data_IF_497545805954
#
_entry.id   IF_497545805954
#
_cell.length_a   1.000
_cell.length_b   1.000
_cell.length_c   1.000
_cell.angle_alpha   90.00
_cell.angle_beta   90.00
_cell.angle_gamma   90.00
#
_symmetry.space_group_name_H-M   'P 1'
#
loop_
_entity.id
_entity.type
_entity.pdbx_description
1 polymer ?
#
# COMPACT_ATOMS: atom_id res chain seq x y z
N UNK A 1 -2.87 -24.05 -22.05
CA UNK A 1 -1.53 -24.99 -22.31
C UNK A 1 -1.51 -25.42 -20.92
N UNK A 2 -1.55 -26.71 -20.99
CA UNK A 2 -1.57 -27.63 -19.85
C UNK A 2 0.18 -28.08 -20.25
N UNK A 3 1.41 -27.64 -19.51
CA UNK A 3 2.10 -28.99 -19.13
C UNK A 3 2.41 -29.00 -17.62
N UNK A 4 2.07 -30.62 -17.97
CA UNK A 4 2.53 -31.23 -17.30
C UNK A 4 3.56 -31.86 -15.99
N UNK A 5 3.58 -31.53 -14.95
CA UNK A 5 4.70 -31.95 -14.10
C UNK A 5 4.44 -32.97 -12.97
N UNK A 6 4.27 -34.07 -13.76
CA UNK A 6 3.76 -35.25 -13.15
C UNK A 6 4.17 -36.35 -13.82
N UNK A 7 5.67 -36.11 -14.14
CA UNK A 7 5.87 -37.90 -14.45
C UNK A 7 7.79 -37.84 -13.85
N UNK A 8 7.88 -37.97 -13.10
CA UNK A 8 9.38 -39.25 -11.87
C UNK A 8 9.30 -39.33 -10.87
N UNK A 9 8.22 -40.15 -10.81
CA UNK A 9 8.48 -41.34 -9.94
C UNK A 9 8.24 -42.46 -9.92
N UNK A 10 9.54 -42.47 -10.72
CA UNK A 10 9.61 -44.15 -10.96
C UNK A 10 10.18 -45.55 -9.61
N UNK A 11 8.86 -46.24 -9.37
CA UNK A 11 9.11 -47.07 -8.68
C UNK A 11 10.64 -47.72 -8.02
N UNK A 12 11.16 -47.16 -7.24
CA UNK A 12 11.97 -48.22 -6.73
C UNK A 12 11.39 -49.10 -6.09
N UNK A 13 11.66 -50.16 -6.46
CA UNK A 13 11.73 -51.35 -6.08
C UNK A 13 12.53 -51.54 -4.57
N UNK A 14 12.07 -51.77 -3.10
CA UNK A 14 12.75 -52.03 -2.15
C UNK A 14 13.10 -53.38 -2.12
N UNK A 15 14.53 -53.36 -2.67
CA UNK A 15 15.29 -55.29 -2.47
C UNK A 15 15.69 -54.97 -0.98
N UNK A 16 15.66 -55.74 -0.39
CA UNK A 16 15.64 -55.98 0.91
C UNK A 16 16.96 -56.70 1.36
N UNK A 17 17.90 -55.91 1.02
CA UNK A 17 19.44 -56.75 2.11
C UNK A 17 19.31 -56.55 3.01
N UNK A 18 19.41 -57.57 3.46
CA UNK A 18 19.51 -57.85 4.91
C UNK A 18 21.40 -58.10 5.24
N UNK A 19 22.05 -57.19 5.43
CA UNK A 19 23.55 -56.89 6.17
C UNK A 19 23.82 -55.68 6.93
N UNK A 20 24.13 -55.60 8.03
CA UNK A 20 24.46 -54.50 8.73
C UNK A 20 25.46 -53.80 7.62
N UNK A 21 25.58 -53.40 6.82
CA UNK A 21 26.98 -52.88 6.04
C UNK A 21 26.67 -51.08 6.17
N UNK A 22 28.11 -50.22 6.62
CA UNK A 22 28.07 -49.37 6.32
C UNK A 22 27.46 -48.75 5.65
N UNK A 23 26.54 -48.88 4.16
CA UNK A 23 25.94 -48.45 3.42
C UNK A 23 25.06 -48.13 4.15
N UNK A 24 24.29 -48.82 4.49
CA UNK A 24 22.70 -48.20 5.38
C UNK A 24 23.37 -47.38 6.01
N UNK A 25 24.42 -46.81 6.69
CA UNK A 25 24.61 -45.64 7.20
C UNK A 25 24.80 -44.57 6.44
N UNK A 26 25.25 -44.46 5.33
CA UNK A 26 25.24 -43.48 4.56
C UNK A 26 24.12 -43.23 3.88
N UNK A 27 23.29 -43.96 3.47
CA UNK A 27 21.93 -43.78 3.10
C UNK A 27 21.00 -42.93 4.16
N UNK A 28 21.33 -43.39 5.28
CA UNK A 28 20.36 -42.71 6.67
C UNK A 28 21.25 -41.09 6.48
N UNK A 29 22.39 -41.18 6.61
CA UNK A 29 22.99 -39.93 6.61
C UNK A 29 22.56 -39.23 5.44
N UNK A 30 22.30 -39.33 4.22
CA UNK A 30 22.12 -38.81 3.20
C UNK A 30 20.29 -38.18 3.14
N UNK A 31 19.53 -39.01 3.20
CA UNK A 31 18.61 -38.85 3.91
C UNK A 31 18.38 -37.42 4.53
N UNK A 32 18.97 -37.61 6.14
CA UNK A 32 18.72 -36.79 6.78
C UNK A 32 19.67 -35.29 6.43
N UNK A 33 20.53 -35.19 5.30
CA UNK A 33 21.17 -34.01 4.85
C UNK A 33 20.07 -33.91 3.76
N UNK A 34 19.20 -34.48 3.16
CA UNK A 34 18.43 -34.00 1.90
C UNK A 34 17.15 -33.14 3.02
N UNK A 35 16.77 -33.73 4.16
CA UNK A 35 15.65 -33.14 4.77
C UNK A 35 16.57 -31.93 5.41
N UNK A 36 17.30 -31.68 5.55
CA UNK A 36 17.84 -30.51 6.47
C UNK A 36 17.80 -29.69 5.52
N UNK A 37 18.44 -30.12 4.14
CA UNK A 37 17.95 -29.08 2.59
C UNK A 37 17.04 -28.31 2.74
N UNK A 38 15.60 -29.34 2.26
CA UNK A 38 14.71 -29.26 2.87
C UNK A 38 13.75 -27.89 3.51
N UNK A 39 14.46 -28.13 4.52
CA UNK A 39 14.15 -27.60 5.74
C UNK A 39 14.30 -26.00 5.89
N UNK A 40 16.08 -25.85 5.65
CA UNK A 40 16.53 -24.70 4.83
C UNK A 40 16.04 -23.90 3.66
N UNK A 41 14.95 -24.66 2.87
CA UNK A 41 14.81 -24.14 1.73
C UNK A 41 13.70 -23.75 2.07
N UNK A 42 12.76 -24.41 2.61
CA UNK A 42 11.01 -24.06 2.93
C UNK A 42 11.40 -22.63 4.00
N UNK A 43 12.38 -22.50 5.15
CA UNK A 43 13.16 -21.45 5.86
C UNK A 43 12.86 -20.44 5.04
N UNK A 44 13.61 -20.29 4.55
CA UNK A 44 13.83 -19.28 3.26
C UNK A 44 13.05 -18.67 2.11
N UNK A 45 12.31 -19.37 1.98
CA UNK A 45 10.87 -19.19 1.33
C UNK A 45 9.91 -18.53 2.29
N UNK A 46 9.69 -18.82 3.46
CA UNK A 46 8.80 -18.45 4.80
C UNK A 46 9.42 -17.23 4.61
N UNK A 47 10.95 -17.27 4.91
CA UNK A 47 11.23 -15.77 5.64
C UNK A 47 10.87 -14.30 4.02
N UNK A 48 11.36 -14.95 3.00
CA UNK A 48 10.90 -14.01 2.03
C UNK A 48 9.48 -13.78 2.06
N UNK A 49 8.54 -14.79 2.22
CA UNK A 49 7.13 -14.42 2.19
C UNK A 49 6.65 -13.76 3.25
N UNK A 50 7.49 -13.64 4.43
CA UNK A 50 6.71 -12.78 5.41
C UNK A 50 7.67 -11.43 5.40
N UNK A 51 8.63 -11.39 4.64
CA UNK A 51 9.56 -10.28 4.21
C UNK A 51 8.39 -9.01 3.63
N UNK A 52 8.06 -9.93 2.49
CA UNK A 52 7.45 -9.43 1.47
C UNK A 52 5.85 -8.63 1.74
N UNK A 53 5.54 -9.47 2.59
CA UNK A 53 4.06 -9.20 3.57
C UNK A 53 3.68 -8.47 4.39
N UNK A 54 5.33 -8.06 5.46
CA UNK A 54 5.80 -7.41 6.78
C UNK A 54 5.94 -6.27 6.18
N UNK A 55 5.98 -5.56 4.83
CA UNK A 55 6.44 -4.41 4.01
C UNK A 55 5.06 -3.61 3.69
N UNK A 56 3.89 -4.45 3.37
CA UNK A 56 2.78 -4.01 3.35
C UNK A 56 1.80 -3.80 4.01
N UNK A 57 1.64 -2.39 3.74
CA UNK A 57 0.76 -1.84 4.85
C UNK A 57 -0.88 -2.40 4.94
N UNK A 58 -1.49 -2.93 6.23
CA UNK A 58 -2.76 -3.25 6.01
C UNK A 58 -4.17 -2.46 5.74
N UNK A 59 -3.94 -0.91 6.29
CA UNK A 59 -4.43 -0.07 6.02
C UNK A 59 -4.63 0.52 4.55
N UNK A 60 -3.44 1.07 3.77
CA UNK A 60 -3.58 1.98 2.59
C UNK A 60 -2.81 0.57 1.54
N UNK A 61 -2.08 -0.36 1.93
CA UNK A 61 -1.92 -1.53 1.01
C UNK A 61 -0.63 -1.16 0.61
N UNK A 62 0.00 -1.44 -1.00
CA UNK A 62 1.21 -1.44 -1.54
C UNK A 62 1.33 0.40 -1.80
N UNK A 63 2.80 0.78 -1.57
CA UNK A 63 2.96 1.98 -1.77
C UNK A 63 2.62 2.17 -3.16
N UNK A 64 2.33 3.48 -4.04
CA UNK A 64 2.22 3.77 -5.61
C UNK A 64 1.06 2.89 -6.15
N UNK A 65 0.26 2.66 -6.03
CA UNK A 65 -0.87 1.81 -5.92
C UNK A 65 -1.46 2.69 -7.38
N UNK A 66 -1.30 2.30 -8.53
CA UNK A 66 -1.81 3.02 -9.86
C UNK A 66 -3.77 2.91 -9.63
N UNK A 67 -4.34 2.11 -9.10
CA UNK A 67 -5.54 2.87 -8.85
C UNK A 67 -5.79 3.31 -8.54
N UNK A 68 -5.17 4.18 -7.03
CA UNK A 68 -4.94 5.52 -6.38
C UNK A 68 -4.62 6.68 -6.96
N UNK A 69 -3.44 6.18 -7.58
CA UNK A 69 -2.55 7.23 -7.56
C UNK A 69 -3.66 7.76 -9.30
N UNK A 70 -4.23 7.06 -9.98
CA UNK A 70 -5.18 7.51 -10.96
C UNK A 70 -6.18 8.46 -10.35
N UNK A 71 -6.85 7.78 -9.99
CA UNK A 71 -8.11 8.62 -8.72
C UNK A 71 -7.83 9.63 -8.30
N UNK A 72 -6.34 9.78 -8.03
CA UNK A 72 -5.93 11.31 -7.08
C UNK A 72 -5.95 12.66 -8.33
N UNK A 73 -5.09 11.83 -9.44
CA UNK A 73 -4.41 12.37 -10.77
C UNK A 73 -6.08 13.29 -11.74
N UNK A 74 -7.11 12.63 -11.92
CA UNK A 74 -8.26 13.15 -12.15
C UNK A 74 -8.87 13.47 -11.41
N UNK A 75 -8.45 13.44 -9.86
CA UNK A 75 -9.40 14.51 -9.32
C UNK A 75 -8.91 15.96 -8.87
N UNK A 76 -7.30 16.07 -9.64
CA UNK A 76 -6.82 17.60 -9.63
C UNK A 76 -6.64 18.12 -10.65
N UNK A 77 -7.62 17.22 -12.03
CA UNK A 77 -6.98 18.11 -13.68
C UNK A 77 -7.86 19.00 -13.54
N UNK A 78 -7.55 20.05 -14.47
CA UNK A 78 -8.41 21.53 -14.21
C UNK A 78 -9.67 21.38 -14.60
N UNK A 79 -9.66 20.38 -15.43
CA UNK A 79 -11.25 20.46 -16.52
C UNK A 79 -12.25 19.63 -15.95
N UNK A 80 -11.94 19.08 -14.69
CA UNK A 80 -13.03 18.57 -13.56
C UNK A 80 -13.47 19.51 -13.08
N UNK A 81 -15.09 19.80 -12.84
CA UNK A 81 -16.02 20.85 -12.31
C UNK A 81 -16.51 19.78 -11.02
N UNK A 82 -16.71 20.93 -10.21
CA UNK A 82 -17.37 20.24 -9.03
C UNK A 82 -18.86 20.26 -9.25
N UNK A 83 -19.90 19.77 -8.23
CA UNK A 83 -21.29 19.84 -7.97
C UNK A 83 -21.98 19.40 -9.61
N UNK A 84 -21.23 18.14 -10.18
CA UNK A 84 -21.42 17.82 -11.67
C UNK A 84 -22.01 18.71 -12.97
N UNK A 85 -21.26 20.01 -12.69
CA UNK A 85 -21.20 20.86 -14.22
C UNK A 85 -20.63 20.19 -14.93
N UNK A 86 -21.11 20.08 -16.13
CA UNK A 86 -20.49 19.38 -16.95
C UNK A 86 -19.67 21.01 -18.21
N UNK A 87 -18.28 20.79 -18.42
CA UNK A 87 -17.79 21.59 -18.98
C UNK A 87 -18.55 22.33 -20.34
N UNK A 88 -19.32 21.32 -21.27
CA UNK A 88 -19.92 22.21 -22.68
C UNK A 88 -20.75 23.32 -22.12
N UNK A 89 -21.62 22.53 -20.71
CA UNK A 89 -22.74 23.61 -20.27
C UNK A 89 -22.27 24.87 -19.82
N UNK A 90 -21.33 24.92 -18.78
CA UNK A 90 -20.50 26.01 -18.82
C UNK A 90 -19.91 26.92 -19.85
N UNK A 91 -19.66 26.42 -20.91
CA UNK A 91 -19.25 27.11 -21.82
C UNK A 91 -20.27 27.71 -23.08
N UNK A 92 -21.41 27.20 -22.53
CA UNK A 92 -22.63 27.23 -23.18
C UNK A 92 -23.15 28.54 -22.86
N UNK A 93 -23.14 28.82 -20.91
CA UNK A 93 -23.56 29.77 -20.37
C UNK A 93 -22.72 30.87 -20.26
N UNK A 94 -21.39 30.88 -20.45
CA UNK A 94 -19.80 31.84 -20.51
C UNK A 94 -20.30 32.78 -22.02
N UNK A 95 -20.55 31.88 -22.47
CA UNK A 95 -20.52 32.20 -24.47
C UNK A 95 -21.91 33.02 -24.48
N UNK A 96 -23.09 32.71 -23.82
CA UNK A 96 -24.07 33.42 -23.90
C UNK A 96 -24.07 34.59 -22.75
N UNK A 97 -22.84 34.88 -21.42
CA UNK A 97 -23.15 36.00 -20.94
C UNK A 97 -21.81 36.67 -21.59
N UNK A 98 -20.93 36.32 -21.95
CA UNK A 98 -20.06 37.55 -23.33
C UNK A 98 -21.02 38.24 -24.48
N UNK A 99 -21.81 37.56 -25.22
CA UNK A 99 -23.15 37.61 -26.46
C UNK A 99 -23.72 38.96 -25.71
N UNK A 100 -24.64 38.73 -24.41
CA UNK A 100 -25.29 39.63 -23.70
C UNK A 100 -24.15 41.21 -23.43
N UNK A 101 -22.89 40.82 -22.98
CA UNK A 101 -22.08 41.93 -22.34
C UNK A 101 -21.76 42.84 -23.57
N UNK A 102 -21.57 41.81 -24.97
CA UNK A 102 -20.91 42.36 -25.80
C UNK A 102 -22.02 43.60 -26.80
N UNK A 103 -23.80 42.60 -26.61
CA UNK A 103 -24.32 43.87 -27.05
C UNK A 103 -24.88 45.40 -25.99
N UNK A 104 -24.37 45.19 -25.04
CA UNK A 104 -24.72 46.01 -24.06
C UNK A 104 -23.38 47.40 -23.91
N UNK A 105 -22.48 47.07 -24.60
CA UNK A 105 -21.31 47.37 -24.59
C UNK A 105 -20.82 47.86 -26.19
N UNK A 106 -20.28 49.36 -25.95
CA UNK A 106 -20.44 49.77 -27.68
C UNK A 106 -18.57 49.73 -27.77
N UNK A 107 -18.02 48.92 -26.85
CA UNK A 107 -16.46 49.18 -26.81
C UNK A 107 -16.13 47.52 -27.04
N UNK A 108 -16.32 46.98 -28.27
CA UNK A 108 -15.77 45.32 -28.86
C UNK A 108 -14.34 44.73 -28.28
N UNK A 109 -13.44 45.67 -28.60
CA UNK A 109 -12.18 45.39 -28.09
C UNK A 109 -11.59 44.89 -26.69
N UNK A 110 -12.31 45.44 -25.95
CA UNK A 110 -11.79 45.34 -24.77
C UNK A 110 -12.33 44.69 -23.56
N UNK A 111 -13.09 44.49 -24.42
CA UNK A 111 -14.51 42.69 -23.73
C UNK A 111 -14.01 41.78 -24.04
N UNK A 112 -13.07 41.29 -24.99
CA UNK A 112 -12.46 39.98 -25.37
C UNK A 112 -11.40 39.66 -24.17
N UNK A 113 -10.60 40.70 -23.74
CA UNK A 113 -9.75 40.38 -23.20
C UNK A 113 -10.40 39.99 -21.66
N UNK A 114 -11.19 40.61 -21.57
CA UNK A 114 -12.13 41.05 -19.86
C UNK A 114 -12.45 39.55 -19.75
N UNK A 115 -13.17 39.02 -20.60
CA UNK A 115 -14.31 37.35 -21.16
C UNK A 115 -13.43 36.77 -20.35
N UNK A 116 -12.17 36.33 -21.19
CA UNK A 116 -11.26 35.29 -21.01
C UNK A 116 -10.89 35.20 -19.71
N UNK A 117 -10.41 36.34 -18.81
CA UNK A 117 -10.06 36.53 -17.33
C UNK A 117 -11.45 35.82 -16.96
N UNK A 118 -12.68 36.37 -16.98
CA UNK A 118 -13.84 35.84 -16.23
C UNK A 118 -14.03 34.61 -16.80
N UNK A 119 -13.79 33.79 -17.80
CA UNK A 119 -14.04 32.38 -18.07
C UNK A 119 -13.18 31.59 -17.26
N UNK A 120 -11.90 32.13 -17.26
CA UNK A 120 -10.60 31.07 -16.51
C UNK A 120 -10.93 31.32 -14.74
N UNK A 121 -11.35 32.75 -14.23
CA UNK A 121 -11.49 33.06 -13.21
C UNK A 121 -12.90 31.53 -12.55
N UNK A 122 -14.17 31.85 -13.08
CA UNK A 122 -14.98 30.59 -13.49
C UNK A 122 -14.51 29.17 -13.20
N UNK A 123 -13.89 28.81 -13.82
CA UNK A 123 -13.19 27.57 -14.12
C UNK A 123 -12.26 27.48 -13.24
N UNK A 124 -11.84 28.20 -12.73
CA UNK A 124 -10.87 28.07 -11.43
C UNK A 124 -11.65 27.65 -10.02
N UNK A 125 -12.86 28.83 -9.85
CA UNK A 125 -13.79 28.59 -8.92
C UNK A 125 -14.65 27.30 -8.03
N UNK A 126 -14.87 27.02 -10.10
CA UNK A 126 -16.03 25.71 -9.67
C UNK A 126 -14.82 24.75 -10.37
N UNK A 127 -13.42 24.51 -10.40
CA UNK A 127 -12.74 23.48 -10.53
C UNK A 127 -13.39 22.46 -9.31
N UNK A 128 -12.50 20.80 -9.09
CA UNK A 128 -12.87 20.58 -8.23
C UNK A 128 -11.25 20.43 -7.21
N UNK A 129 -11.10 20.65 -7.64
CA UNK A 129 -9.08 21.24 -6.71
C UNK A 129 -9.57 22.22 -5.07
N UNK A 130 -10.85 22.97 -5.40
CA UNK A 130 -10.89 24.30 -5.11
C UNK A 130 -12.45 24.05 -4.22
N UNK A 131 -12.58 22.72 -4.14
CA UNK A 131 -13.78 21.88 -3.36
C UNK A 131 -13.82 21.44 -1.99
N UNK A 132 -14.81 21.84 -1.37
CA UNK A 132 -14.72 21.07 -0.10
C UNK A 132 -14.29 19.50 -0.02
N UNK A 133 -13.64 19.06 0.96
CA UNK A 133 -12.78 17.62 0.60
C UNK A 133 -13.36 16.38 0.96
N UNK A 134 -14.98 16.88 0.89
CA UNK A 134 -16.51 16.05 0.78
C UNK A 134 -17.19 16.00 -0.40
N UNK A 135 -16.56 17.10 -1.27
CA UNK A 135 -17.17 16.44 -2.73
C UNK A 135 -15.68 16.13 -3.22
N UNK A 136 -14.74 16.60 -2.85
CA UNK A 136 -13.76 15.87 -3.81
C UNK A 136 -13.87 13.60 -3.12
N UNK A 137 -14.13 13.74 -2.12
CA UNK A 137 -14.35 12.21 -1.81
C UNK A 137 -15.32 11.80 -2.56
N UNK A 138 -16.91 12.31 -2.91
CA UNK A 138 -17.79 11.76 -3.28
C UNK A 138 -17.00 11.57 -4.85
N UNK A 139 -16.59 12.30 -5.83
CA UNK A 139 -15.78 12.18 -7.36
C UNK A 139 -15.35 10.76 -6.88
N UNK A 140 -14.44 10.70 -5.69
CA UNK A 140 -13.57 9.81 -6.21
C UNK A 140 -14.09 8.58 -5.55
N UNK A 141 -15.40 8.22 -4.73
CA UNK A 141 -15.60 7.43 -4.88
C UNK A 141 -16.78 6.96 -6.04
N UNK A 142 -17.19 8.05 -6.78
CA UNK A 142 -17.59 7.98 -8.16
C UNK A 142 -16.91 6.95 -9.17
N UNK A 143 -15.44 7.71 -9.10
CA UNK A 143 -14.64 6.98 -10.21
C UNK A 143 -14.62 5.64 -9.52
N UNK A 144 -13.81 5.36 -8.18
CA UNK A 144 -13.80 3.97 -7.77
C UNK A 144 -15.10 2.71 -8.36
N UNK A 145 -16.18 3.39 -8.29
CA UNK A 145 -17.46 2.76 -8.30
C UNK A 145 -17.63 2.24 -10.32
N UNK A 146 -17.18 3.36 -10.66
CA UNK A 146 -17.07 2.98 -12.32
C UNK A 146 -16.44 2.54 -12.68
N UNK A 147 -15.08 1.82 -12.08
CA UNK A 147 -14.06 1.03 -12.42
C UNK A 147 -14.17 -0.35 -11.61
N UNK A 148 -15.01 -0.28 -10.76
CA UNK A 148 -14.87 -1.85 -9.94
C UNK A 148 -16.03 -2.46 -10.49
N UNK A 149 -17.08 -1.65 -11.30
CA UNK A 149 -18.61 -2.34 -11.51
C UNK A 149 -18.42 -3.54 -12.07
N UNK A 150 -19.88 -4.02 -12.48
CA UNK A 150 -19.86 -5.46 -13.02
C UNK A 150 -20.48 -5.43 -14.46
N UNK A 151 -21.33 -3.86 -14.37
CA UNK A 151 -22.20 -3.50 -15.02
C UNK A 151 -22.74 -2.57 -15.08
N UNK A 152 -23.29 -1.46 -15.95
CA UNK A 152 -23.42 -0.09 -15.68
C UNK A 152 -24.79 -0.12 -14.60
N UNK A 153 -24.63 1.22 -13.39
CA UNK A 153 -25.09 1.20 -12.02
C UNK A 153 -24.98 0.18 -10.90
N UNK A 154 -24.27 -1.27 -11.50
CA UNK A 154 -23.69 -1.09 -10.16
C UNK A 154 -22.88 -0.41 -9.02
N UNK A 155 -23.59 -0.86 -7.53
CA UNK A 155 -23.32 -0.31 -6.49
C UNK A 155 -23.24 -1.33 -5.61
N UNK A 156 -23.42 -2.46 -5.74
CA UNK A 156 -23.91 -3.01 -4.21
C UNK A 156 -22.45 -4.66 -4.16
N UNK A 157 -22.00 -5.00 -5.44
CA UNK A 157 -21.33 -5.65 -6.07
C UNK A 157 -20.07 -5.66 -4.60
N UNK A 158 -19.49 -6.75 -4.10
CA UNK A 158 -18.65 -6.83 -3.13
C UNK A 158 -17.21 -6.25 -3.66
N UNK A 159 -16.89 -6.12 -4.99
CA UNK A 159 -15.90 -5.30 -5.42
C UNK A 159 -15.98 -4.01 -5.35
N UNK A 160 -16.86 -3.70 -5.79
CA UNK A 160 -17.15 -2.13 -5.97
C UNK A 160 -17.55 -1.82 -4.50
N UNK A 161 -17.97 -2.45 -3.30
CA UNK A 161 -17.91 -2.28 -1.83
C UNK A 161 -16.71 -1.96 -1.06
N UNK A 162 -15.51 -2.97 -1.82
CA UNK A 162 -14.54 -3.14 -1.22
C UNK A 162 -13.56 -1.61 -1.46
N UNK A 163 -13.80 -1.53 -2.95
CA UNK A 163 -13.15 -0.18 -3.76
C UNK A 163 -13.70 0.93 -2.97
N UNK A 164 -14.70 1.09 -2.69
CA UNK A 164 -15.30 2.78 -1.96
C UNK A 164 -14.82 2.36 -0.29
N UNK A 165 -14.96 1.48 -0.09
CA UNK A 165 -13.94 1.01 1.25
C UNK A 165 -12.44 1.90 1.51
N UNK A 166 -11.97 1.15 0.65
CA UNK A 166 -10.55 1.90 -0.12
C UNK A 166 -10.12 3.20 0.44
N UNK A 167 -11.17 3.72 -1.12
CA UNK A 167 -10.97 5.31 -1.19
C UNK A 167 -11.15 5.73 0.64
N UNK A 168 -12.36 5.75 0.76
CA UNK A 168 -12.90 6.05 2.50
C UNK A 168 -11.42 6.14 3.38
N UNK A 169 -11.07 4.53 2.93
CA UNK A 169 -9.97 4.55 4.32
C UNK A 169 -8.77 5.67 3.93
N UNK A 170 -8.29 5.92 2.67
CA UNK A 170 -7.95 6.99 2.40
C UNK A 170 -7.68 7.76 2.92
N UNK A 171 -8.65 8.52 2.91
CA UNK A 171 -9.28 9.81 3.74
C UNK A 171 -9.23 10.08 4.54
N UNK A 172 -9.60 8.78 4.93
CA UNK A 172 -9.73 9.17 6.67
C UNK A 172 -8.40 8.79 6.92
N UNK A 173 -7.76 8.47 6.67
CA UNK A 173 -5.93 8.03 7.56
C UNK A 173 -5.10 9.27 7.32
N UNK A 174 -5.74 10.19 6.00
CA UNK A 174 -5.09 11.52 5.95
C UNK A 174 -5.38 12.15 7.36
N UNK A 175 -7.03 12.28 7.47
CA UNK A 175 -6.99 13.57 8.62
C UNK A 175 -6.84 12.41 9.87
N UNK A 176 -6.56 11.70 10.28
CA UNK A 176 -5.96 10.48 11.27
C UNK A 176 -4.87 11.10 11.59
N UNK A 177 -4.00 11.13 10.77
CA UNK A 177 -2.62 11.65 10.32
C UNK A 177 -2.10 12.92 11.04
N UNK A 178 -3.17 13.84 10.29
CA UNK A 178 -2.81 15.31 10.92
C UNK A 178 -3.51 15.49 12.23
N UNK A 179 -5.12 14.99 12.41
CA UNK A 179 -5.44 14.89 13.24
C UNK A 179 -5.13 14.14 14.83
N UNK A 180 -4.13 13.88 15.68
CA UNK A 180 -3.49 12.50 16.54
C UNK A 180 -4.95 12.65 17.72
N UNK A 181 -5.37 13.45 18.18
CA UNK A 181 -6.59 13.65 18.85
C UNK A 181 -7.85 13.20 18.55
N UNK A 182 -8.00 13.26 17.51
CA UNK A 182 -9.00 12.55 16.91
C UNK A 182 -9.56 11.08 17.25
N UNK A 183 -9.60 10.67 18.25
CA UNK A 183 -10.02 9.25 18.55
C UNK A 183 -11.40 8.44 18.14
N UNK A 184 -11.97 9.31 17.60
CA UNK A 184 -13.86 8.67 17.31
C UNK A 184 -13.18 8.51 15.66
N UNK A 185 -12.81 9.19 14.76
CA UNK A 185 -12.45 9.22 13.39
C UNK A 185 -11.08 8.07 13.56
N UNK A 186 -10.29 7.82 14.34
CA UNK A 186 -9.48 6.35 14.37
C UNK A 186 -10.21 5.31 14.56
N UNK A 187 -10.90 5.14 15.77
CA UNK A 187 -12.10 4.02 15.80
C UNK A 187 -12.67 3.94 14.49
N UNK A 188 -12.92 4.66 13.93
CA UNK A 188 -14.03 4.63 12.45
C UNK A 188 -13.08 4.18 11.24
N UNK A 189 -12.32 4.41 11.21
CA UNK A 189 -11.15 4.10 10.16
C UNK A 189 -10.84 2.28 10.32
N UNK A 190 -10.46 1.92 11.84
CA UNK A 190 -10.61 0.43 12.36
C UNK A 190 -11.56 -0.06 11.99
N UNK A 191 -12.80 0.08 12.07
CA UNK A 191 -13.90 -0.20 11.30
C UNK A 191 -14.05 -0.80 10.00
N UNK A 192 -13.92 0.36 9.54
CA UNK A 192 -14.20 0.54 7.84
C UNK A 192 -12.58 -0.62 7.34
N UNK A 193 -11.80 -0.76 8.00
CA UNK A 193 -10.40 -1.64 7.48
C UNK A 193 -11.61 -2.87 7.82
N UNK A 194 -11.49 -3.39 9.38
CA UNK A 194 -12.40 -4.54 9.13
C UNK A 194 -13.42 -4.92 8.54
N UNK A 195 -14.09 -3.79 7.76
CA UNK A 195 -15.40 -4.17 6.91
C UNK A 195 -14.99 -4.50 5.60
N UNK A 196 -14.07 -3.93 5.33
CA UNK A 196 -13.55 -4.14 3.76
C UNK A 196 -12.74 -5.69 4.11
N UNK A 197 -12.03 -6.19 4.81
CA UNK A 197 -11.45 -7.12 4.96
C UNK A 197 -12.54 -8.23 4.86
N UNK A 198 -13.62 -7.91 5.73
CA UNK A 198 -14.81 -8.92 5.72
C UNK A 198 -15.29 -9.30 4.30
N UNK A 199 -15.43 -8.01 3.72
CA UNK A 199 -16.40 -8.46 2.06
C UNK A 199 -15.25 -8.83 1.51
N UNK A 200 -14.13 -8.90 1.37
CA UNK A 200 -12.49 -9.18 0.64
C UNK A 200 -12.91 -11.30 1.09
N UNK A 201 -13.13 -11.45 1.84
CA UNK A 201 -13.24 -12.71 2.48
C UNK A 201 -14.04 -13.28 2.27
N UNK A 202 -15.46 -12.55 2.02
CA UNK A 202 -16.64 -13.05 1.71
C UNK A 202 -16.61 -13.32 -0.19
N UNK A 203 -15.77 -11.99 -1.28
CA UNK A 203 -15.39 -12.41 -2.24
C UNK A 203 -14.77 -13.45 -2.60
N UNK A 204 -13.88 -13.89 -1.66
CA UNK A 204 -12.98 -15.47 -1.65
C UNK A 204 -13.40 -16.59 -1.92
N UNK A 205 -14.71 -16.16 -0.83
CA UNK A 205 -15.44 -18.14 -0.83
C UNK A 205 -16.51 -17.91 -2.11
N UNK A 206 -17.32 -16.18 -2.85
CA UNK A 206 -18.09 -16.31 -3.73
C UNK A 206 -17.04 -16.58 -4.89
N UNK A 207 -16.25 -16.50 -5.33
CA UNK A 207 -15.95 -16.04 -6.40
C UNK A 207 -14.17 -16.06 -6.19
N UNK A 208 -13.33 -16.49 -6.37
CA UNK A 208 -12.14 -16.38 -6.09
C UNK A 208 -11.44 -15.90 -7.14
N UNK A 209 -11.77 -15.79 -8.54
CA UNK A 209 -10.87 -14.95 -9.36
C UNK A 209 -11.20 -13.58 -9.35
N UNK A 210 -12.42 -12.99 -9.39
CA UNK A 210 -12.39 -11.85 -8.92
C UNK A 210 -11.87 -11.47 -7.73
N UNK A 211 -12.13 -11.95 -6.74
CA UNK A 211 -11.12 -11.84 -5.55
C UNK A 211 -9.49 -11.44 -5.80
N UNK A 212 -8.77 -12.08 -6.52
CA UNK A 212 -7.46 -11.97 -6.96
C UNK A 212 -7.52 -10.69 -7.98
N UNK A 213 -7.97 -10.77 -8.52
CA UNK A 213 -8.36 -9.40 -9.50
C UNK A 213 -8.95 -8.31 -8.82
N UNK A 214 -9.19 -8.23 -7.93
CA UNK A 214 -9.38 -7.42 -7.21
C UNK A 214 -8.59 -6.66 -5.82
N UNK A 215 -8.06 -7.25 -5.40
CA UNK A 215 -7.06 -7.42 -4.49
C UNK A 215 -5.31 -7.00 -4.92
N UNK A 216 -5.44 -7.88 -6.08
CA UNK A 216 -4.08 -6.77 -7.04
C UNK A 216 -4.24 -5.42 -6.92
N UNK A 217 -5.68 -4.68 -8.11
CA UNK A 217 -5.77 -3.94 -8.20
C UNK A 217 -5.89 -2.77 -7.37
N UNK A 218 -6.42 -3.02 -6.04
CA UNK A 218 -6.34 -2.57 -4.48
C UNK A 218 -5.49 -2.15 -4.06
N UNK A 219 -4.19 -2.91 -4.47
CA UNK A 219 -2.82 -3.32 -3.92
C UNK A 219 -2.91 -3.56 -2.78
N UNK A 220 -3.72 -4.68 -2.21
CA UNK A 220 -3.41 -5.91 -1.25
C UNK A 220 -3.05 -7.27 -1.13
N UNK A 221 -2.24 -7.42 -0.49
CA UNK A 221 -2.07 -8.97 -0.39
C UNK A 221 -3.12 -9.91 0.54
N UNK A 222 -3.15 -11.04 -0.43
CA UNK A 222 -4.06 -11.74 0.79
C UNK A 222 -3.85 -12.48 2.29
N UNK A 223 -2.65 -12.05 2.76
CA UNK A 223 -2.03 -12.26 3.91
C UNK A 223 -2.90 -11.17 4.99
N UNK A 224 -3.02 -9.72 3.96
CA UNK A 224 -3.71 -8.84 4.73
C UNK A 224 -5.40 -9.03 4.98
N UNK A 225 -5.70 -9.37 3.97
CA UNK A 225 -6.85 -9.77 3.98
C UNK A 225 -7.67 -11.18 5.39
N UNK A 226 -6.70 -11.58 5.57
CA UNK A 226 -6.98 -12.70 6.26
C UNK A 226 -6.82 -12.29 7.77
N UNK A 227 -4.98 -11.51 8.36
CA UNK A 227 -4.90 -11.22 9.21
C UNK A 227 -6.08 -10.01 10.18
N UNK A 228 -6.26 -10.52 11.56
CA UNK A 228 -6.98 -9.77 12.34
C UNK A 228 -6.17 -8.51 12.33
N UNK A 229 -7.12 -7.50 12.39
CA UNK A 229 -6.42 -6.27 12.11
C UNK A 229 -7.07 -5.40 13.31
N UNK A 230 -6.06 -4.96 13.88
CA UNK A 230 -6.39 -4.30 15.24
C UNK A 230 -5.19 -2.59 15.23
N UNK A 231 -6.38 -1.31 15.40
CA UNK A 231 -5.29 -0.49 14.88
C UNK A 231 -4.35 0.24 16.30
N UNK A 232 -3.57 -0.75 16.72
CA UNK A 232 -2.67 -0.65 18.37
C UNK A 232 -1.73 0.29 17.86
N UNK A 233 -1.03 0.52 19.32
CA UNK A 233 -0.07 1.20 19.07
C UNK A 233 1.56 0.80 18.49
N UNK A 234 1.59 -0.22 18.11
CA UNK A 234 2.15 -1.62 17.36
C UNK A 234 1.96 -0.97 16.11
N UNK A 235 0.79 -1.02 15.48
CA UNK A 235 0.29 -0.60 13.64
C UNK A 235 0.71 0.67 13.82
N UNK A 236 1.08 1.71 14.46
CA UNK A 236 1.06 3.40 14.60
C UNK A 236 2.71 3.37 14.47
N UNK A 237 3.53 2.60 15.50
CA UNK A 237 4.78 2.70 15.15
C UNK A 237 4.86 1.81 14.45
N UNK A 238 4.98 0.80 14.01
CA UNK A 238 5.47 0.22 12.67
C UNK A 238 5.69 0.76 11.35
N UNK A 239 4.53 1.29 10.85
CA UNK A 239 3.67 2.26 9.68
C UNK A 239 3.85 4.04 9.91
N UNK A 240 4.56 3.77 10.93
CA UNK A 240 5.06 6.04 11.48
C UNK A 240 3.73 6.71 10.95
N UNK A 241 2.65 6.18 11.20
CA UNK A 241 1.53 6.89 10.75
C UNK A 241 1.75 8.48 11.63
N UNK A 242 2.28 8.23 13.03
CA UNK A 242 2.72 9.55 13.66
C UNK A 242 3.46 10.46 13.53
N UNK A 243 5.05 9.56 12.41
CA UNK A 243 6.60 10.19 12.57
C UNK A 243 6.92 9.40 13.08
N UNK A 244 8.07 9.67 13.33
CA UNK A 244 9.44 8.62 14.13
C UNK A 244 8.68 8.38 15.98
N UNK A 245 7.73 9.13 16.47
CA UNK A 245 7.14 9.17 17.71
C UNK A 245 7.41 7.87 18.47
N UNK A 246 7.80 7.53 19.59
CA UNK A 246 7.67 6.46 20.12
C UNK A 246 6.66 6.12 20.77
N UNK A 247 5.31 5.14 20.41
CA UNK A 247 3.92 5.12 21.16
C UNK A 247 4.39 3.63 22.15
N UNK A 248 5.43 2.96 21.80
CA UNK A 248 5.59 1.60 22.85
C UNK A 248 6.74 2.09 23.68
N UNK A 249 6.89 2.03 24.97
CA UNK A 249 7.77 1.77 25.71
C UNK A 249 8.50 0.54 25.60
N UNK A 250 9.78 0.27 25.09
CA UNK A 250 10.57 -1.36 24.66
C UNK A 250 10.66 -2.42 26.10
N UNK A 251 10.44 -2.76 26.52
CA UNK A 251 10.80 -4.12 27.32
C UNK A 251 11.94 -3.48 27.78
N UNK A 252 12.14 -3.74 29.73
CA UNK A 252 13.83 -3.71 29.87
C UNK A 252 14.75 -4.72 29.32
N UNK A 253 13.88 -6.02 28.89
CA UNK A 253 14.87 -6.70 28.62
C UNK A 253 15.89 -6.38 27.26
N UNK A 254 14.66 -6.05 26.17
CA UNK A 254 15.28 -5.46 24.33
C UNK A 254 16.58 -4.16 24.64
N UNK A 255 15.49 -3.23 25.71
CA UNK A 255 16.69 -2.36 26.64
C UNK A 255 18.11 -2.56 26.77
N UNK A 256 17.91 -3.60 27.77
CA UNK A 256 19.60 -4.20 27.97
C UNK A 256 20.22 -4.73 26.91
N UNK A 257 19.74 -5.49 25.97
CA UNK A 257 20.22 -6.07 25.18
C UNK A 257 20.56 -5.34 23.92
N UNK A 258 20.04 -4.01 23.84
CA UNK A 258 20.51 -2.87 22.92
C UNK A 258 21.71 -2.07 23.66
N UNK A 259 21.64 -2.08 25.28
CA UNK A 259 22.70 -1.14 25.64
C UNK A 259 23.87 -2.31 25.67
N UNK A 260 23.72 -3.49 25.75
CA UNK A 260 24.82 -4.57 25.65
C UNK A 260 25.64 -4.73 24.35
N UNK A 261 24.28 -4.67 23.01
CA UNK A 261 25.07 -4.77 21.89
C UNK A 261 25.90 -3.38 21.18
N UNK A 262 25.43 -1.88 21.69
CA UNK A 262 25.57 -0.75 21.38
C UNK A 262 27.24 -0.67 22.72
N UNK A 263 27.21 -1.23 23.50
CA UNK A 263 28.82 -1.26 24.27
C UNK A 263 29.70 -2.09 23.50
N UNK A 264 29.19 -3.04 22.94
CA UNK A 264 29.56 -4.30 22.08
C UNK A 264 30.77 -3.19 20.91
N UNK A 265 29.76 -2.83 19.89
CA UNK A 265 30.17 -1.89 18.95
C UNK A 265 30.75 -1.39 19.04
N UNK A 266 30.79 -0.03 20.59
CA UNK A 266 31.75 1.00 20.69
C UNK A 266 33.23 0.33 21.06
N UNK A 267 32.78 -1.15 22.12
CA UNK A 267 34.45 -1.54 21.91
C UNK A 267 35.12 -2.36 20.68
N UNK A 268 34.10 -2.37 19.76
CA UNK A 268 35.17 -3.03 18.21
C UNK A 268 35.16 -1.30 17.71
N UNK A 269 34.61 -0.60 17.74
CA UNK A 269 35.32 0.69 16.98
C UNK A 269 36.34 1.17 17.71
N UNK A 270 36.72 1.66 19.31
CA UNK A 270 37.83 1.68 19.80
C UNK A 270 38.97 0.96 19.41
N UNK A 271 38.53 -0.27 19.28
CA UNK A 271 39.48 -1.64 18.38
C UNK A 271 40.15 -1.45 17.51
N UNK A 272 39.04 -0.91 16.63
CA UNK A 272 39.63 -0.81 15.02
C UNK A 272 40.45 0.61 15.28
N UNK A 273 39.82 1.42 15.31
CA UNK A 273 40.72 2.72 15.66
C UNK A 273 42.03 2.74 16.32
N UNK A 274 42.16 1.81 16.95
CA UNK A 274 43.32 1.47 18.28
C UNK A 274 44.11 1.09 17.00
N UNK A 275 43.73 0.10 16.13
CA UNK A 275 44.69 -1.23 15.63
C UNK A 275 45.29 -0.18 14.32
N UNK A 276 44.06 0.74 14.09
CA UNK A 276 44.42 1.97 12.70
C UNK A 276 46.02 2.90 13.39
N UNK A 277 45.82 3.15 14.53
CA UNK A 277 46.81 4.31 15.13
C UNK A 277 47.69 3.47 15.09
N UNK A 278 48.21 2.07 15.28
CA UNK A 278 49.11 1.22 15.53
C UNK A 278 49.64 0.76 14.31
N UNK A 279 49.31 0.83 13.03
CA UNK A 279 49.05 0.36 11.77
C UNK A 279 50.07 1.46 11.20
N UNK A 280 49.64 2.65 11.40
CA UNK A 280 50.23 3.93 11.12
C UNK A 280 51.37 4.51 11.49
N UNK A 281 51.49 4.31 13.06
CA UNK A 281 52.91 4.27 14.00
C UNK A 281 53.78 3.42 13.69
N UNK A 282 53.59 2.07 13.00
CA UNK A 282 54.41 1.38 12.10
C UNK A 282 55.12 1.82 11.06
N UNK A 283 54.03 1.97 9.59
CA UNK A 283 54.24 2.60 8.34
C UNK A 283 55.32 3.95 9.10
N UNK A 284 54.96 4.60 10.09
CA UNK A 284 55.73 6.32 10.33
C UNK A 284 57.21 5.95 11.11
N UNK A 285 57.91 4.21 11.50
CA UNK A 285 58.32 4.07 12.18
C UNK A 285 59.49 2.97 11.27
N UNK A 286 59.11 2.89 9.83
CA UNK A 286 60.20 2.34 9.18
C UNK A 286 60.83 2.99 8.61
N UNK A 287 62.77 3.12 8.61
CA UNK A 287 63.45 4.01 8.18
C UNK A 287 63.18 4.02 6.53
#
# INVERSE_FOLDING_TARGET
>A
MNGSFLKAFGSVQSVRFFSASPVSMVKKSILKIRATERKEVNLLRQKYISEKNSNVDPVLGLPNNPFLNRIDAESKEPNVLGRSYQLPELEKLLYGAQEASVKDSYASASVSDSSLRQREAVLRILSMKNRADAEVLKFKIGLAKKEFQRFEGDTGSSEVQAAVATVRIHHLYHHCKDNKKDLQNVRLLRMIVQKRQKILRYLKRDNPERYYWAINKLGLTDHIVHMEFNMDRRYMQKFKMYGDRILIKESNKIQEEERKQRRKEKKLLKHKSLNELRSMKRALSKP
#
